data_IF_646428433486
#
_entry.id   IF_646428433486
#
_cell.length_a   1.000
_cell.length_b   1.000
_cell.length_c   1.000
_cell.angle_alpha   90.00
_cell.angle_beta   90.00
_cell.angle_gamma   90.00
#
_symmetry.space_group_name_H-M   'P 1'
#
loop_
_entity.id
_entity.type
_entity.pdbx_description
1 polymer ?
#
# COMPACT_ATOMS: atom_id res chain seq x y z
N UNK A 1 -35.20 14.79 0.86
CA UNK A 1 -34.24 15.08 -0.33
C UNK A 1 -33.76 16.34 -0.27
N UNK A 2 -34.02 17.62 0.77
CA UNK A 2 -33.54 19.08 0.62
C UNK A 2 -32.08 18.77 1.35
N UNK A 3 -31.88 17.51 2.60
CA UNK A 3 -30.58 17.54 3.56
C UNK A 3 -29.55 17.36 2.55
N UNK A 4 -30.07 16.02 1.61
CA UNK A 4 -28.63 15.39 0.85
C UNK A 4 -28.34 16.78 -0.29
N UNK A 5 -29.44 17.53 -0.66
CA UNK A 5 -28.70 18.62 -1.55
C UNK A 5 -27.96 19.44 -1.01
N UNK A 6 -27.81 20.09 0.72
CA UNK A 6 -27.46 20.98 1.07
C UNK A 6 -25.53 20.40 1.34
N UNK A 7 -26.04 18.80 2.03
CA UNK A 7 -24.38 18.02 2.24
C UNK A 7 -23.92 18.06 1.08
N UNK A 8 -24.57 17.83 -0.38
CA UNK A 8 -23.73 17.94 -1.59
C UNK A 8 -23.00 19.23 -1.87
N UNK A 9 -23.94 20.46 -1.58
CA UNK A 9 -23.36 21.60 -1.79
C UNK A 9 -22.54 21.92 -0.91
N UNK A 10 -21.83 21.57 0.27
CA UNK A 10 -20.92 21.94 0.75
C UNK A 10 -19.79 21.06 0.70
N UNK A 11 -20.07 19.83 0.33
CA UNK A 11 -19.31 18.99 -0.31
C UNK A 11 -18.54 19.42 -1.22
N UNK A 12 -19.11 20.13 -2.19
CA UNK A 12 -18.07 20.71 -3.49
C UNK A 12 -17.30 21.63 -2.92
N UNK A 13 -17.78 22.48 -1.96
CA UNK A 13 -16.55 23.70 -1.24
C UNK A 13 -15.68 23.13 -0.39
N UNK A 14 -16.04 22.15 0.77
CA UNK A 14 -14.71 21.54 1.42
C UNK A 14 -14.11 20.67 0.64
N UNK A 15 -14.48 20.34 -0.60
CA UNK A 15 -13.26 18.99 -1.14
C UNK A 15 -12.52 19.73 -2.08
N UNK A 16 -12.51 21.11 -2.39
CA UNK A 16 -11.79 21.59 -3.16
C UNK A 16 -10.76 22.33 -2.23
N UNK A 17 -11.35 22.58 -1.08
CA UNK A 17 -10.09 22.89 -0.02
C UNK A 17 -9.28 21.61 0.34
N UNK A 18 -9.85 20.47 0.71
CA UNK A 18 -9.36 19.18 0.85
C UNK A 18 -8.46 18.95 -0.28
N UNK A 19 -8.96 19.11 -1.52
CA UNK A 19 -8.11 18.50 -2.49
C UNK A 19 -6.74 19.16 -2.73
N UNK A 20 -6.79 20.63 -2.59
CA UNK A 20 -5.38 21.43 -2.75
C UNK A 20 -4.49 21.02 -1.30
N UNK A 21 -5.12 20.69 -0.24
CA UNK A 21 -4.29 20.33 1.45
C UNK A 21 -3.82 18.82 0.96
N UNK A 22 -4.50 17.83 -0.10
CA UNK A 22 -4.19 16.66 -0.09
C UNK A 22 -2.99 16.47 -1.22
N UNK A 23 -3.14 17.43 -2.26
CA UNK A 23 -2.22 17.66 -3.57
C UNK A 23 -1.02 18.31 -2.97
N UNK A 24 -0.99 18.89 -1.82
CA UNK A 24 -0.18 19.93 -1.74
C UNK A 24 0.50 18.75 -0.15
N UNK A 25 0.22 18.24 0.06
CA UNK A 25 0.40 16.67 1.39
C UNK A 25 1.38 16.01 -0.20
N UNK A 26 0.86 15.79 -1.12
CA UNK A 26 1.29 14.71 -2.16
C UNK A 26 2.56 14.80 -2.62
N UNK A 27 2.61 16.58 -2.92
CA UNK A 27 3.65 16.68 -3.94
C UNK A 27 4.56 17.07 -2.82
N UNK A 28 5.23 17.22 -1.86
CA UNK A 28 5.32 18.00 -0.59
C UNK A 28 6.14 16.80 0.07
N UNK A 29 5.64 15.43 0.01
CA UNK A 29 6.26 14.19 0.42
C UNK A 29 5.94 13.25 -0.75
N UNK A 30 6.29 13.31 -1.85
CA UNK A 30 6.60 12.69 -3.27
C UNK A 30 6.29 10.99 -2.65
N UNK A 31 4.76 10.60 -2.71
CA UNK A 31 4.08 9.95 -2.47
C UNK A 31 4.84 8.68 -1.70
N UNK A 32 4.92 8.16 -0.63
CA UNK A 32 5.77 7.08 -0.15
C UNK A 32 5.33 6.05 -0.65
N UNK A 33 6.35 5.80 -1.27
CA UNK A 33 6.38 4.36 -2.31
C UNK A 33 5.49 3.31 -1.73
N UNK A 34 5.82 3.06 -0.53
CA UNK A 34 4.87 2.28 0.48
C UNK A 34 3.51 2.25 0.62
N UNK A 35 3.04 3.75 0.67
CA UNK A 35 1.54 4.15 0.45
C UNK A 35 0.87 3.23 -1.00
N UNK A 36 1.30 3.90 -1.79
CA UNK A 36 1.03 2.93 -3.11
C UNK A 36 1.46 1.53 -3.41
N UNK A 37 2.30 1.30 -2.87
CA UNK A 37 2.46 -0.56 -2.80
C UNK A 37 1.62 -1.32 -1.61
N UNK A 38 1.22 0.02 -0.42
CA UNK A 38 0.41 -0.94 0.25
C UNK A 38 -1.04 -0.83 -0.27
N UNK A 39 -1.60 0.35 -0.54
CA UNK A 39 -2.96 0.08 -1.21
C UNK A 39 -2.58 -0.96 -2.47
N UNK A 40 -2.17 -0.85 -3.41
CA UNK A 40 -2.29 -2.45 -4.15
C UNK A 40 -1.75 -3.67 -3.48
N UNK A 41 -1.14 -3.87 -2.44
CA UNK A 41 -1.38 -4.95 -1.67
C UNK A 41 -2.54 -5.06 -1.01
N UNK A 42 -3.64 -4.26 -0.77
CA UNK A 42 -4.69 -4.40 0.54
C UNK A 42 -5.92 -4.54 -1.11
N UNK A 43 -5.74 -4.24 -2.25
CA UNK A 43 -6.70 -4.56 -3.44
C UNK A 43 -7.35 -6.04 -3.84
N UNK A 44 -8.44 -5.88 -3.40
CA UNK A 44 -8.74 -7.59 -3.29
C UNK A 44 -8.61 -8.44 -4.47
N UNK A 45 -8.05 -7.28 -5.96
CA UNK A 45 -7.79 -7.54 -7.20
C UNK A 45 -6.83 -8.29 -7.62
N UNK A 46 -5.68 -7.71 -6.52
CA UNK A 46 -4.18 -7.99 -6.54
C UNK A 46 -3.77 -9.56 -6.16
N UNK A 47 -4.28 -10.29 -6.84
CA UNK A 47 -3.88 -11.84 -6.54
C UNK A 47 -2.96 -11.44 -5.23
N UNK A 48 -2.48 -12.44 -4.46
CA UNK A 48 -1.18 -12.23 -3.45
C UNK A 48 -0.12 -12.45 -4.92
N UNK A 49 0.29 -11.58 -5.30
CA UNK A 49 1.80 -11.99 -5.78
C UNK A 49 2.42 -12.71 -4.78
N UNK A 50 2.70 -14.30 -5.38
CA UNK A 50 3.32 -14.86 -4.70
C UNK A 50 4.90 -15.03 -4.63
N UNK A 51 5.73 -13.46 -4.08
CA UNK A 51 6.73 -13.48 -3.55
C UNK A 51 6.61 -13.44 -1.90
N UNK A 52 7.55 -14.83 -1.83
CA UNK A 52 7.61 -15.44 -0.85
C UNK A 52 8.26 -14.50 0.09
N UNK A 53 8.13 -14.38 1.50
CA UNK A 53 8.84 -12.93 2.36
C UNK A 53 10.26 -13.84 2.22
N UNK A 54 11.75 -13.16 1.78
CA UNK A 54 12.91 -13.34 1.46
C UNK A 54 13.53 -13.55 3.02
N UNK A 55 12.66 -14.25 4.26
CA UNK A 55 12.82 -14.71 5.06
C UNK A 55 13.32 -16.71 5.09
N UNK A 56 12.72 -17.37 4.15
CA UNK A 56 13.04 -18.80 3.90
C UNK A 56 13.71 -18.90 2.34
N UNK A 57 15.22 -18.56 2.11
CA UNK A 57 16.06 -18.84 1.72
C UNK A 57 17.11 -19.54 2.34
N UNK A 58 16.20 -20.88 3.16
CA UNK A 58 16.70 -21.99 4.01
C UNK A 58 17.99 -22.56 2.71
N UNK A 59 19.40 -22.19 3.45
CA UNK A 59 20.69 -23.03 2.98
C UNK A 59 20.26 -24.02 2.25
N UNK A 60 21.41 -24.22 1.00
CA UNK A 60 21.26 -26.11 0.09
C UNK A 60 21.87 -26.53 1.96
N UNK A 61 20.86 -27.40 2.21
CA UNK A 61 21.50 -28.80 2.90
C UNK A 61 22.76 -29.26 2.23
N UNK A 62 24.04 -28.85 2.58
CA UNK A 62 25.02 -29.56 2.50
C UNK A 62 25.05 -30.78 3.01
N UNK A 63 25.07 -32.24 2.37
CA UNK A 63 25.01 -33.51 3.35
C UNK A 63 26.50 -33.14 3.95
N UNK A 64 26.34 -33.13 5.56
CA UNK A 64 27.69 -33.39 6.12
C UNK A 64 28.55 -34.94 6.07
N UNK A 65 28.87 -35.36 4.72
CA UNK A 65 29.79 -36.73 4.81
C UNK A 65 31.01 -36.38 6.08
N UNK A 66 30.38 -36.74 7.09
CA UNK A 66 31.29 -37.33 8.36
C UNK A 66 31.78 -38.57 8.55
N UNK A 67 33.01 -38.94 7.38
CA UNK A 67 33.89 -40.26 7.64
C UNK A 67 34.89 -39.81 8.91
N UNK A 68 35.00 -40.89 9.84
CA UNK A 68 36.20 -40.47 10.58
C UNK A 68 35.70 -40.85 12.20
N UNK A 69 35.08 -42.07 12.48
CA UNK A 69 36.25 -42.92 13.41
C UNK A 69 35.51 -44.28 13.87
#
# INVERSE_FOLDING_TARGET
MILVAVVAEFLEEYTEVVSRVVEHMVNQHRFPRRLRLLILSNLPFAAPSRIPPPHLVLPPTTPFVGVGL
#
